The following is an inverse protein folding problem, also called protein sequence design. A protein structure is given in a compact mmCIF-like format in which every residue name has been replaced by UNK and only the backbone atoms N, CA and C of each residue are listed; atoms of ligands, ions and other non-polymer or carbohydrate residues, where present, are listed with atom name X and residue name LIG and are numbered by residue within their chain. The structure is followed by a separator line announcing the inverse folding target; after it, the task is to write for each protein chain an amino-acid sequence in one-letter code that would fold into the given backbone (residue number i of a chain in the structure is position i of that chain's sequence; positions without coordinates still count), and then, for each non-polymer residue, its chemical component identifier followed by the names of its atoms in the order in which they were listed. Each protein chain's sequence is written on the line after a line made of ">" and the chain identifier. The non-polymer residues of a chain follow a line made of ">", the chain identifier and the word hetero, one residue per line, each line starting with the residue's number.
data_IF_575069358007
#
_entry.id   IF_575069358007
#
_cell.length_a   1.000
_cell.length_b   1.000
_cell.length_c   1.000
_cell.angle_alpha   90.00
_cell.angle_beta   90.00
_cell.angle_gamma   90.00
#
_symmetry.space_group_name_H-M   'P 1'
#
loop_
_entity.id
_entity.type
_entity.pdbx_description
1 polymer ?
#
# COMPACT_ATOMS: atom_id res chain seq x y z
N UNK A 1 -10.72 -0.04 -2.97
CA UNK A 1 -10.69 -1.01 -3.76
C UNK A 1 -8.92 -0.58 -4.07
N UNK A 2 -8.11 -1.68 -4.02
CA UNK A 2 -6.63 -2.01 -3.81
C UNK A 2 -5.96 -0.95 -4.46
N UNK A 3 -5.54 0.03 -4.08
CA UNK A 3 -4.59 1.54 -4.16
C UNK A 3 -3.72 0.88 -5.26
N UNK A 4 -4.22 1.06 -6.59
CA UNK A 4 -3.41 0.71 -7.72
C UNK A 4 -2.26 1.94 -7.61
N UNK A 5 -2.76 2.85 -7.32
CA UNK A 5 -1.46 4.36 -7.52
C UNK A 5 -0.07 3.40 -6.79
N UNK A 6 -0.41 2.92 -5.47
CA UNK A 6 0.68 2.49 -4.46
C UNK A 6 1.05 0.88 -4.96
N UNK A 7 0.00 0.21 -4.81
CA UNK A 7 0.37 -1.17 -5.12
C UNK A 7 0.07 -1.46 -6.68
N UNK A 8 0.97 -2.56 -7.27
CA UNK A 8 0.75 -3.55 -8.50
C UNK A 8 1.31 -4.75 -8.45
N UNK A 9 0.45 -5.58 -9.51
CA UNK A 9 0.53 -6.75 -9.40
C UNK A 9 1.83 -7.65 -10.19
N UNK A 10 2.61 -8.23 -10.03
CA UNK A 10 3.63 -9.20 -10.94
C UNK A 10 2.71 -10.20 -12.26
N UNK A 11 2.98 -9.80 -13.41
CA UNK A 11 2.47 -10.71 -14.19
C UNK A 11 2.89 -12.18 -14.29
N UNK A 12 4.11 -12.69 -13.93
CA UNK A 12 4.49 -13.57 -13.89
C UNK A 12 4.37 -14.85 -12.81
N UNK A 13 3.97 -14.11 -11.34
CA UNK A 13 3.92 -14.82 -10.33
C UNK A 13 2.71 -14.52 -9.45
N UNK A 14 2.01 -13.36 -9.74
CA UNK A 14 1.00 -12.58 -9.38
C UNK A 14 1.18 -12.06 -7.63
N UNK A 15 2.48 -11.83 -7.16
CA UNK A 15 2.87 -11.01 -6.18
C UNK A 15 2.66 -9.58 -6.19
N UNK A 16 1.98 -9.65 -4.94
CA UNK A 16 1.62 -7.46 -5.07
C UNK A 16 3.00 -7.59 -4.84
N UNK A 17 3.42 -6.36 -5.83
CA UNK A 17 4.55 -5.10 -5.72
C UNK A 17 4.20 -3.88 -5.06
N UNK A 18 5.55 -3.37 -4.29
CA UNK A 18 4.99 -1.81 -3.98
C UNK A 18 5.82 -1.06 -4.75
N UNK A 19 4.87 -0.06 -5.35
CA UNK A 19 5.62 0.67 -6.82
C UNK A 19 6.22 2.06 -5.88
N UNK A 20 5.42 2.87 -4.98
CA UNK A 20 6.06 3.60 -4.21
C UNK A 20 5.83 3.07 -2.59
N UNK A 21 6.55 3.55 -1.67
CA UNK A 21 6.63 3.46 -0.35
C UNK A 21 5.90 5.01 0.11
N UNK A 22 6.11 5.49 -0.69
CA UNK A 22 5.15 6.89 -0.47
C UNK A 22 3.69 7.15 -0.59
N UNK A 23 2.62 7.32 -0.41
CA UNK A 23 1.38 6.83 -0.78
C UNK A 23 0.81 8.91 -0.33
N UNK A 24 0.34 9.48 -1.49
CA UNK A 24 -0.12 10.78 -0.80
C UNK A 24 -1.45 10.74 -0.25
N UNK A 25 -1.82 11.92 0.37
CA UNK A 25 -3.14 11.34 1.61
C UNK A 25 -4.02 11.14 0.79
N UNK A 26 -4.65 11.29 -0.83
CA UNK A 26 -5.26 10.81 -1.78
C UNK A 26 -5.53 9.65 -0.91
N UNK A 27 -4.77 8.58 -1.16
CA UNK A 27 -4.35 6.99 -1.82
C UNK A 27 -4.89 6.48 -0.26
N UNK A 28 -4.68 6.91 1.31
CA UNK A 28 -4.49 6.50 2.64
C UNK A 28 -5.53 5.95 2.92
N UNK A 29 -6.58 6.21 2.55
CA UNK A 29 -7.60 5.51 2.83
C UNK A 29 -7.98 3.75 1.66
N UNK A 30 -7.42 4.00 0.94
CA UNK A 30 -7.07 2.93 -0.24
C UNK A 30 -5.90 1.47 0.93
N UNK A 31 -5.10 2.86 1.00
CA UNK A 31 -4.35 1.60 1.83
C UNK A 31 -4.00 1.02 2.97
N UNK A 32 -4.96 1.95 4.07
CA UNK A 32 -5.59 1.36 4.94
C UNK A 32 -6.55 0.07 4.76
N UNK A 33 -7.00 0.13 4.39
CA UNK A 33 -8.34 -1.08 4.34
C UNK A 33 -7.40 -2.01 3.13
N UNK A 34 -6.16 -1.32 2.23
CA UNK A 34 -5.46 -2.33 2.04
C UNK A 34 -5.02 -3.88 3.23
N UNK A 35 -4.32 -2.71 3.83
CA UNK A 35 -3.73 -2.87 5.11
C UNK A 35 -4.87 -4.23 5.74
N UNK A 36 -5.97 -3.70 6.23
CA UNK A 36 -7.43 -4.58 6.56
C UNK A 36 -7.26 -6.09 6.00
N UNK A 37 -7.11 -5.97 4.71
CA UNK A 37 -7.62 -7.08 3.92
C UNK A 37 -6.44 -8.27 3.89
N UNK A 38 -5.15 -7.62 3.63
CA UNK A 38 -3.94 -8.49 3.73
C UNK A 38 -3.80 -9.58 4.65
N UNK A 39 -3.94 -10.89 4.49
CA UNK A 39 -4.30 -12.10 5.33
C UNK A 39 -2.72 -12.55 5.76
N UNK A 40 -1.77 -12.11 5.08
CA UNK A 40 -0.17 -12.31 5.70
C UNK A 40 -0.10 -11.26 6.50
N UNK A 41 -0.77 -9.83 6.84
CA UNK A 41 -0.60 -8.81 7.87
C UNK A 41 1.03 -8.21 7.09
N UNK A 42 1.12 -8.36 5.90
CA UNK A 42 2.42 -7.80 5.01
C UNK A 42 2.38 -5.89 4.78
N UNK A 43 1.66 -5.61 5.40
CA UNK A 43 1.25 -3.68 4.74
C UNK A 43 1.74 -3.27 6.30
N UNK A 44 2.40 -2.33 6.49
CA UNK A 44 2.01 -1.56 7.93
C UNK A 44 2.00 -0.06 7.34
N UNK A 45 1.23 0.38 7.93
CA UNK A 45 0.96 2.04 7.18
C UNK A 45 1.38 3.39 8.15
N UNK A 46 2.27 3.82 8.43
CA UNK A 46 2.88 4.99 8.89
C UNK A 46 2.30 5.95 8.57
N UNK A 47 1.90 6.60 9.45
CA UNK A 47 2.06 8.51 9.23
C UNK A 47 3.49 9.07 9.46
N UNK A 48 3.83 9.76 7.87
CA UNK A 48 4.81 10.18 8.18
C UNK A 48 4.79 11.73 8.91
N UNK A 49 5.20 11.65 10.52
CA UNK A 49 5.59 12.65 11.65
C UNK A 49 6.31 13.55 11.33
N UNK A 50 6.85 13.89 10.58
CA UNK A 50 7.63 14.55 9.36
C UNK A 50 8.63 14.16 9.97
N UNK A 51 10.20 13.83 9.08
CA UNK A 51 11.67 14.20 8.98
C UNK A 51 11.31 15.89 8.74
N UNK A 52 11.52 16.90 10.31
CA UNK A 52 11.91 17.92 10.63
C UNK A 52 13.09 18.24 9.44
#
# INVERSE_FOLDING_TARGET
>A
MSAPAVFDQSESDGLVLLRDGWAGSAARGDVELAAVLCPANAISVEDDAGKA
#
